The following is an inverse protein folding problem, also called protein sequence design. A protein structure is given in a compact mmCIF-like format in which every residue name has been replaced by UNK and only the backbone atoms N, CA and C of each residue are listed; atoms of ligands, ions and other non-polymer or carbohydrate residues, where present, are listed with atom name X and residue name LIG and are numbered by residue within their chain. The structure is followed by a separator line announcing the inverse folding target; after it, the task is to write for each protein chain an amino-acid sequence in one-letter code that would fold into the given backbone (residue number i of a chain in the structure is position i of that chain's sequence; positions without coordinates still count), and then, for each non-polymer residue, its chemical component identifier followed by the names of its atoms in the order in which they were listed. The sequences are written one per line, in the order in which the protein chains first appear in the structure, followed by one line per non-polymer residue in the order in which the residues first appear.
data_IF_750475906947
#
_entry.id   IF_750475906947
#
_cell.length_a   1.000
_cell.length_b   1.000
_cell.length_c   1.000
_cell.angle_alpha   90.00
_cell.angle_beta   90.00
_cell.angle_gamma   90.00
#
_symmetry.space_group_name_H-M   'P 1'
#
loop_
_entity.id
_entity.type
_entity.pdbx_description
1 polymer ?
#
# COMPACT_ATOMS: atom_id res chain seq x y z
N UNK A 1 -14.58 -10.36 -5.15
CA UNK A 1 -14.24 -10.98 -3.42
C UNK A 1 -14.60 -10.32 -2.16
N UNK A 2 -15.64 -11.24 -2.17
CA UNK A 2 -16.40 -11.09 -0.54
C UNK A 2 -14.97 -10.63 0.64
N UNK A 3 -15.16 -8.81 1.19
CA UNK A 3 -13.70 -8.79 1.90
C UNK A 3 -13.18 -7.69 1.60
N UNK A 4 -12.83 -7.34 -0.05
CA UNK A 4 -11.88 -6.69 -0.31
C UNK A 4 -12.60 -5.46 -1.20
N UNK A 5 -12.66 -5.28 -0.09
CA UNK A 5 -13.41 -3.31 -0.47
C UNK A 5 -12.66 -1.65 -0.66
N UNK A 6 -11.76 -2.16 -0.17
CA UNK A 6 -10.36 -1.39 0.11
C UNK A 6 -9.06 -1.63 0.16
N UNK A 7 -8.07 -0.86 0.35
CA UNK A 7 -6.35 -0.65 0.52
C UNK A 7 -5.97 0.41 1.16
N UNK A 8 -5.28 0.67 1.90
CA UNK A 8 -4.98 1.73 2.21
C UNK A 8 -3.23 1.41 2.31
N UNK A 9 -2.33 2.60 2.60
CA UNK A 9 -0.72 1.96 2.94
C UNK A 9 -0.33 3.03 4.20
N UNK A 10 0.39 2.08 4.90
CA UNK A 10 1.13 2.61 5.81
C UNK A 10 2.88 2.84 5.59
N UNK A 11 3.21 3.90 5.85
CA UNK A 11 4.98 4.34 5.68
C UNK A 11 5.60 4.17 7.40
N UNK A 12 6.56 3.32 7.86
CA UNK A 12 7.37 3.36 8.50
C UNK A 12 8.41 4.25 8.31
N UNK A 13 9.01 4.97 9.23
CA UNK A 13 10.00 6.01 9.36
C UNK A 13 10.77 5.96 10.39
N UNK A 14 12.24 6.34 10.85
CA UNK A 14 12.61 6.82 12.17
C UNK A 14 11.85 7.31 13.37
N UNK A 15 10.79 8.24 12.98
CA UNK A 15 10.15 8.87 13.86
C UNK A 15 8.65 8.17 14.20
N UNK A 16 8.16 7.12 13.31
CA UNK A 16 7.14 6.49 13.63
C UNK A 16 6.25 5.78 12.32
N UNK A 17 4.99 5.94 12.37
CA UNK A 17 4.47 5.27 11.12
C UNK A 17 3.10 6.48 10.59
N UNK A 18 3.23 6.77 9.47
CA UNK A 18 2.47 7.40 8.59
C UNK A 18 1.63 6.72 7.92
N UNK A 19 -0.11 6.92 8.13
CA UNK A 19 -1.33 5.89 7.36
C UNK A 19 -1.51 6.98 6.18
N UNK A 20 -1.23 6.54 5.12
CA UNK A 20 -2.40 7.25 4.07
C UNK A 20 -3.65 6.25 3.54
N UNK A 21 -4.92 7.01 3.56
CA UNK A 21 -5.65 6.28 3.27
C UNK A 21 -6.76 7.22 2.09
N UNK A 22 -7.12 6.77 1.21
CA UNK A 22 -8.11 7.54 0.49
C UNK A 22 -9.95 7.13 0.52
N UNK A 23 -10.24 7.53 1.09
CA UNK A 23 -11.51 8.06 1.60
C UNK A 23 -12.32 8.62 0.22
N UNK A 24 -13.70 7.74 -0.19
CA UNK A 24 -14.67 8.77 -1.02
C UNK A 24 -14.15 10.50 -0.98
N UNK A 25 -13.91 10.65 -1.80
CA UNK A 25 -13.55 12.67 -1.69
C UNK A 25 -12.78 13.23 -1.00
N UNK A 26 -11.73 12.30 -0.46
CA UNK A 26 -10.51 12.88 0.55
C UNK A 26 -9.54 11.93 0.47
N UNK A 27 -8.20 12.53 0.93
CA UNK A 27 -7.26 11.60 0.77
C UNK A 27 -6.84 11.62 2.76
N UNK A 28 -6.74 10.98 3.43
CA UNK A 28 -6.51 10.80 4.89
C UNK A 28 -4.98 10.56 5.20
N UNK A 29 -4.14 11.42 5.07
CA UNK A 29 -2.60 11.41 5.79
C UNK A 29 -2.84 11.66 7.58
N UNK A 30 -2.36 10.67 7.82
CA UNK A 30 -2.11 10.78 9.45
C UNK A 30 -0.78 10.24 10.21
N UNK A 31 -0.29 10.74 11.17
CA UNK A 31 0.69 10.63 11.87
C UNK A 31 0.03 9.95 12.77
N UNK A 32 0.46 8.31 13.15
CA UNK A 32 0.04 7.74 14.39
C UNK A 32 0.83 7.80 15.30
N UNK A 33 -0.36 8.27 16.84
CA UNK A 33 0.36 8.43 18.09
C UNK A 33 0.63 7.00 18.69
N UNK A 34 1.89 6.37 18.01
CA UNK A 34 2.22 5.44 18.55
C UNK A 34 3.65 5.55 18.04
N UNK A 35 4.92 4.43 18.97
CA UNK A 35 6.05 4.60 18.85
C UNK A 35 6.72 4.03 17.58
N UNK A 36 8.00 4.49 17.06
CA UNK A 36 8.40 3.72 15.67
C UNK A 36 8.76 2.35 15.82
N UNK A 37 8.61 1.34 17.06
CA UNK A 37 8.97 0.40 17.53
C UNK A 37 7.55 -0.51 17.19
N UNK A 38 6.74 0.21 17.28
CA UNK A 38 5.22 -0.46 17.49
C UNK A 38 5.07 -1.68 15.97
N UNK A 39 4.69 -2.76 16.07
CA UNK A 39 4.19 -3.88 15.63
C UNK A 39 2.64 -3.21 14.80
N UNK A 40 2.85 -2.24 14.00
CA UNK A 40 1.63 -2.03 13.29
C UNK A 40 1.17 -2.90 12.18
N UNK A 41 2.15 -3.84 11.31
CA UNK A 41 1.68 -5.00 10.35
C UNK A 41 1.03 -6.13 11.56
N UNK A 42 1.35 -6.75 12.78
CA UNK A 42 0.91 -7.08 13.53
C UNK A 42 -0.56 -6.80 14.44
N UNK A 43 -0.82 -5.82 14.80
CA UNK A 43 -1.78 -4.95 14.90
C UNK A 43 -2.96 -5.05 14.00
N UNK A 44 -2.56 -4.41 12.66
CA UNK A 44 -3.61 -4.80 11.76
C UNK A 44 -3.95 -6.17 11.07
N UNK A 45 -2.79 -7.21 11.48
CA UNK A 45 -3.33 -8.83 11.08
C UNK A 45 -4.34 -9.19 12.50
N UNK A 46 -4.53 -8.77 13.25
CA UNK A 46 -4.84 -9.21 14.47
C UNK A 46 -6.33 -8.38 14.10
N UNK A 47 -6.18 -7.14 13.63
CA UNK A 47 -7.63 -7.01 13.25
C UNK A 47 -8.20 -7.36 12.13
N UNK A 48 -7.77 -8.17 11.25
CA UNK A 48 -7.99 -9.02 10.47
C UNK A 48 -7.94 -8.58 9.10
N UNK A 49 -7.04 -7.65 9.00
CA UNK A 49 -6.68 -7.01 7.56
C UNK A 49 -5.41 -7.84 7.04
N UNK A 50 -5.53 -8.01 5.75
CA UNK A 50 -4.35 -8.46 4.98
C UNK A 50 -3.18 -7.23 4.88
N UNK A 51 -1.92 -7.67 4.81
CA UNK A 51 -1.20 -6.98 4.97
C UNK A 51 0.31 -7.64 4.17
N UNK A 52 0.65 -6.99 3.42
CA UNK A 52 0.99 -7.57 1.99
C UNK A 52 2.76 -7.22 2.11
N UNK A 53 3.41 -5.92 3.09
CA UNK A 53 4.71 -5.82 2.65
C UNK A 53 5.32 -6.48 3.68
N UNK A 54 6.62 -6.44 4.24
CA UNK A 54 7.29 -4.53 3.91
C UNK A 54 7.34 -4.37 2.75
N UNK A 55 7.34 -3.15 1.64
CA UNK A 55 7.59 -2.38 1.03
C UNK A 55 8.53 -1.11 1.07
N UNK A 56 9.51 -0.86 -0.17
CA UNK A 56 10.39 0.21 -0.39
C UNK A 56 9.20 1.10 -1.22
N UNK A 57 9.26 1.96 -1.04
CA UNK A 57 8.44 2.96 -1.49
C UNK A 57 9.17 3.40 -2.76
N UNK A 58 8.29 3.25 -4.26
CA UNK A 58 9.63 3.52 -5.50
C UNK A 58 9.26 5.23 -5.63
N UNK A 59 10.24 5.20 -6.45
CA UNK A 59 10.70 6.57 -6.59
C UNK A 59 9.37 7.29 -7.38
N UNK A 60 9.23 8.73 -7.28
CA UNK A 60 8.67 9.38 -7.77
C UNK A 60 8.25 9.08 -9.61
N UNK A 61 7.85 8.68 -10.63
CA UNK A 61 7.75 8.59 -11.73
C UNK A 61 6.70 9.58 -12.50
N UNK A 62 7.43 10.18 -14.00
CA UNK A 62 7.02 11.36 -14.30
C UNK A 62 5.42 10.32 -14.90
N UNK A 63 4.63 11.31 -15.23
CA UNK A 63 3.40 11.14 -15.81
C UNK A 63 3.21 11.92 -16.93
N UNK A 64 2.96 11.88 -18.36
CA UNK A 64 2.86 12.64 -18.84
C UNK A 64 1.20 13.27 -19.24
N UNK A 65 0.82 12.51 -19.29
CA UNK A 65 -0.83 12.47 -18.98
C UNK A 65 -1.28 12.87 -17.63
N UNK A 66 -2.26 13.43 -17.31
CA UNK A 66 -3.21 13.48 -16.23
C UNK A 66 -3.60 12.40 -15.65
N UNK A 67 -4.08 11.89 -14.33
CA UNK A 67 -4.38 10.39 -14.46
C UNK A 67 -5.84 10.62 -14.61
N UNK A 68 -5.84 9.61 -15.53
CA UNK A 68 -7.71 9.77 -16.41
C UNK A 68 -8.55 9.35 -15.21
N UNK A 69 -8.34 8.59 -14.35
CA UNK A 69 -9.41 7.79 -13.37
C UNK A 69 -8.63 9.00 -11.79
N UNK A 70 -9.47 9.47 -11.01
CA UNK A 70 -9.74 9.87 -9.84
C UNK A 70 -8.87 9.42 -8.89
N UNK A 71 -8.17 9.74 -7.80
CA UNK A 71 -7.72 9.22 -6.82
C UNK A 71 -8.76 8.29 -6.22
N UNK A 72 -8.08 7.41 -6.46
CA UNK A 72 -8.80 5.63 -5.58
C UNK A 72 -7.61 5.06 -4.58
N UNK A 73 -8.30 4.35 -4.42
CA UNK A 73 -7.44 3.23 -3.14
C UNK A 73 -6.35 2.21 -3.84
N UNK A 74 -6.85 1.71 -4.95
CA UNK A 74 -5.68 1.09 -5.89
C UNK A 74 -4.70 1.83 -6.44
N UNK A 75 -5.18 3.27 -6.87
CA UNK A 75 -4.40 4.33 -7.31
C UNK A 75 -2.82 4.69 -6.69
N UNK A 76 -3.27 5.34 -5.46
CA UNK A 76 -2.63 5.59 -4.48
C UNK A 76 -1.18 4.48 -3.71
N UNK A 77 -1.92 2.99 -3.70
CA UNK A 77 -1.27 2.18 -3.19
C UNK A 77 0.00 2.09 -4.13
N UNK A 78 -0.65 2.09 -5.98
CA UNK A 78 0.71 1.51 -6.55
C UNK A 78 1.03 2.60 -6.97
N UNK A 79 0.85 3.94 -6.86
CA UNK A 79 1.58 5.19 -6.88
C UNK A 79 2.63 5.15 -6.09
N UNK A 80 2.70 4.48 -4.88
CA UNK A 80 3.54 4.50 -3.28
C UNK A 80 4.70 3.52 -3.95
N UNK A 81 4.38 2.34 -4.53
CA UNK A 81 5.08 0.99 -5.29
C UNK A 81 5.67 1.49 -6.20
N UNK A 82 5.69 2.54 -7.13
CA UNK A 82 6.32 3.14 -7.97
C UNK A 82 6.12 2.27 -9.28
N UNK A 83 7.16 2.65 -10.28
CA UNK A 83 6.91 2.40 -11.74
C UNK A 83 7.12 0.47 -11.81
N UNK A 84 7.47 -0.03 -10.93
CA UNK A 84 7.20 -1.68 -10.97
C UNK A 84 5.91 -2.03 -10.47
N UNK A 85 4.95 -1.59 -9.94
CA UNK A 85 3.85 -1.62 -9.16
C UNK A 85 2.94 -2.18 -9.98
N UNK A 86 2.02 -3.51 -9.29
CA UNK A 86 1.34 -4.23 -10.35
C UNK A 86 0.00 -3.83 -10.90
N UNK A 87 0.05 -3.77 -12.04
CA UNK A 87 -1.29 -3.04 -13.05
C UNK A 87 -2.63 -3.57 -12.89
N UNK A 88 -2.77 -3.36 -11.51
CA UNK A 88 -4.14 -3.86 -10.71
C UNK A 88 -5.11 -2.26 -10.60
N UNK A 89 -6.30 -2.82 -10.77
CA UNK A 89 -7.96 -1.63 -10.79
C UNK A 89 -9.03 -1.94 -9.64
N UNK A 90 -8.66 -3.15 -8.79
CA UNK A 90 -9.59 -3.37 -7.92
C UNK A 90 -8.48 -3.48 -6.48
N UNK A 91 -8.89 -4.05 -5.39
CA UNK A 91 -8.36 -3.88 -4.50
C UNK A 91 -7.40 -5.65 -4.30
N UNK A 92 -8.59 -6.68 -4.34
CA UNK A 92 -7.96 -7.60 -4.38
C UNK A 92 -7.34 -8.13 -5.32
N UNK A 93 -7.38 -7.48 -6.34
CA UNK A 93 -6.35 -7.82 -7.56
C UNK A 93 -4.66 -7.42 -7.64
N UNK A 94 -4.81 -6.04 -6.63
CA UNK A 94 -3.94 -5.99 -5.74
C UNK A 94 -2.89 -6.42 -4.95
N UNK A 95 -3.68 -7.07 -3.82
CA UNK A 95 -2.88 -7.84 -3.28
C UNK A 95 -2.75 -9.38 -3.66
N UNK A 96 -3.54 -9.73 -4.86
CA UNK A 96 -3.07 -10.97 -5.25
C UNK A 96 -1.87 -11.07 -5.75
N UNK A 97 -1.61 -9.64 -6.49
CA UNK A 97 -0.49 -9.98 -7.32
C UNK A 97 0.58 -9.46 -6.26
N UNK A 98 0.43 -8.63 -5.46
CA UNK A 98 1.89 -8.31 -4.45
C UNK A 98 2.40 -9.72 -3.48
N UNK A 99 1.07 -10.65 -3.45
CA UNK A 99 1.49 -12.10 -2.93
C UNK A 99 2.50 -12.48 -3.86
N UNK A 100 2.02 -12.80 -4.78
CA UNK A 100 2.76 -13.75 -6.16
C UNK A 100 4.05 -12.46 -6.25
N UNK A 101 4.15 -11.50 -6.20
CA UNK A 101 5.18 -10.85 -6.06
C UNK A 101 6.18 -10.70 -4.96
N UNK A 102 5.93 -10.44 -3.61
CA UNK A 102 6.59 -11.26 -3.05
C UNK A 102 7.45 -12.48 -2.88
N UNK A 103 6.55 -13.77 -3.32
CA UNK A 103 6.92 -14.74 -3.80
C UNK A 103 8.48 -15.01 -4.45
N UNK A 104 8.41 -14.07 -5.40
CA UNK A 104 9.22 -13.40 -6.49
C UNK A 104 10.37 -12.71 -6.13
N UNK A 105 10.28 -12.20 -5.12
CA UNK A 105 10.98 -11.03 -4.66
C UNK A 105 12.40 -11.51 -3.79
N UNK A 106 11.40 -12.69 -2.51
CA UNK A 106 12.45 -13.98 -1.45
C UNK A 106 12.95 -14.83 -2.63
N UNK A 107 12.32 -15.27 -3.38
CA UNK A 107 13.05 -16.48 -4.43
C UNK A 107 14.42 -15.77 -4.64
N UNK A 108 14.54 -14.05 -5.12
CA UNK A 108 15.72 -13.63 -5.90
C UNK A 108 17.08 -13.28 -4.76
N UNK A 109 16.42 -13.66 -3.53
CA UNK A 109 17.57 -13.18 -2.05
C UNK A 109 17.74 -15.00 -1.96
N UNK A 110 17.95 -15.63 -2.30
CA UNK A 110 18.39 -16.89 -2.69
C UNK A 110 19.52 -17.26 -3.26
#
# INVERSE_FOLDING_TARGET
RRGFRHCFAAIGDAEGWTVLDPLSGRLLVARLPVDAGFDLPGFYRRAGLRVTGPFTPGPAAPRLLPPIFGLSCVALCRALLGADAPRAVTPYGLYRRLQNAAENFLGKMS
#
